data_IF_792007413625
#
_entry.id   IF_792007413625
#
_cell.length_a   1.000
_cell.length_b   1.000
_cell.length_c   1.000
_cell.angle_alpha   90.00
_cell.angle_beta   90.00
_cell.angle_gamma   90.00
#
_symmetry.space_group_name_H-M   'P 1'
#
loop_
_entity.id
_entity.type
_entity.pdbx_description
1 polymer ?
#
# COMPACT_ATOMS: atom_id res chain seq x y z
N UNK A 1 -13.38 -17.93 -5.73
CA UNK A 1 -13.18 -17.80 -4.28
C UNK A 1 -13.54 -16.78 -3.92
N UNK A 2 -12.67 -15.51 -4.59
CA UNK A 2 -12.94 -14.50 -4.21
C UNK A 2 -14.25 -13.29 -4.09
N UNK A 3 -14.47 -13.82 -4.92
CA UNK A 3 -16.28 -13.15 -4.86
C UNK A 3 -17.15 -13.59 -4.05
N UNK A 4 -16.91 -15.15 -3.46
CA UNK A 4 -17.89 -15.40 -2.78
C UNK A 4 -17.23 -14.72 -1.46
N UNK A 5 -15.98 -14.58 -0.97
CA UNK A 5 -15.36 -13.64 0.16
C UNK A 5 -15.71 -12.49 0.22
N UNK A 6 -15.89 -11.63 -1.08
CA UNK A 6 -17.14 -10.49 -1.15
C UNK A 6 -17.79 -10.52 -0.21
N UNK A 7 -18.53 -11.68 -0.94
CA UNK A 7 -19.77 -11.38 -0.15
C UNK A 7 -20.34 -11.41 1.11
N UNK A 8 -19.35 -11.76 1.79
CA UNK A 8 -19.14 -11.31 3.63
C UNK A 8 -19.08 -10.16 3.73
N UNK A 9 -18.38 -9.13 3.07
CA UNK A 9 -18.51 -7.49 2.75
C UNK A 9 -19.20 -6.87 2.89
N UNK A 10 -20.58 -7.76 2.45
CA UNK A 10 -21.93 -6.78 2.32
C UNK A 10 -22.36 -5.76 3.38
N UNK A 11 -22.43 -4.46 2.75
CA UNK A 11 -23.31 -3.79 2.11
C UNK A 11 -22.00 -3.09 1.45
N UNK A 12 -21.36 -3.82 0.24
CA UNK A 12 -19.90 -3.33 -0.28
C UNK A 12 -20.12 -2.41 -0.80
N UNK A 13 -21.20 -1.81 -0.81
CA UNK A 13 -21.86 -0.74 -2.28
C UNK A 13 -21.79 0.52 -1.16
N UNK A 14 -21.70 0.57 -0.17
CA UNK A 14 -21.79 1.82 1.23
C UNK A 14 -20.91 2.24 1.34
N UNK A 15 -19.56 1.25 1.02
CA UNK A 15 -18.50 1.07 1.52
C UNK A 15 -17.43 1.55 0.33
N UNK A 16 -17.96 1.16 -0.84
CA UNK A 16 -16.93 1.00 -1.89
C UNK A 16 -17.36 2.55 -2.82
N UNK A 17 -18.59 2.63 -3.06
CA UNK A 17 -18.69 4.18 -3.59
C UNK A 17 -17.61 5.15 -2.93
N UNK A 18 -17.62 5.44 -1.50
CA UNK A 18 -16.86 6.48 -0.90
C UNK A 18 -15.63 6.43 -0.64
N UNK A 19 -15.54 5.34 -0.63
CA UNK A 19 -13.81 5.22 -0.86
C UNK A 19 -13.54 5.40 -2.18
N UNK A 20 -14.36 5.03 -3.36
CA UNK A 20 -13.32 5.60 -4.65
C UNK A 20 -13.54 6.98 -5.34
N UNK A 21 -14.83 7.38 -5.20
CA UNK A 21 -14.68 9.00 -4.85
C UNK A 21 -13.62 9.45 -4.20
N UNK A 22 -13.30 9.01 -2.94
CA UNK A 22 -11.84 9.52 -2.31
C UNK A 22 -10.84 9.33 -2.78
N UNK A 23 -10.96 7.94 -3.29
CA UNK A 23 -9.17 7.99 -4.16
C UNK A 23 -9.50 8.13 -5.06
N UNK A 24 -10.47 8.63 -6.03
CA UNK A 24 -9.82 9.48 -6.73
C UNK A 24 -9.59 10.51 -6.87
N UNK A 25 -10.15 11.15 -5.97
CA UNK A 25 -9.72 12.96 -5.48
C UNK A 25 -7.67 12.90 -4.74
N UNK A 26 -7.71 11.82 -4.00
CA UNK A 26 -6.62 11.68 -3.67
C UNK A 26 -5.62 11.29 -4.37
N UNK A 27 -5.82 10.47 -6.32
CA UNK A 27 -5.16 10.38 -6.94
C UNK A 27 -4.52 11.51 -7.86
N UNK A 28 -5.96 12.27 -8.16
CA UNK A 28 -5.80 13.66 -8.98
C UNK A 28 -4.73 14.86 -7.70
N UNK A 29 -5.15 15.44 -6.45
CA UNK A 29 -3.97 15.63 -5.72
C UNK A 29 -2.72 15.71 -5.82
N UNK A 30 -2.84 13.91 -5.45
CA UNK A 30 -1.02 13.07 -5.30
C UNK A 30 -0.78 13.40 -7.14
N UNK A 31 -1.22 13.34 -8.26
CA UNK A 31 -0.56 13.78 -9.43
C UNK A 31 -0.07 15.06 -9.43
N UNK A 32 -1.18 16.22 -8.97
CA UNK A 32 -0.29 17.40 -9.16
C UNK A 32 0.51 17.77 -8.45
N UNK A 33 0.68 17.49 -7.31
CA UNK A 33 1.82 17.66 -6.44
C UNK A 33 2.94 17.14 -7.15
N UNK A 34 2.97 15.42 -7.62
CA UNK A 34 4.19 15.29 -8.75
C UNK A 34 4.41 16.33 -9.56
N UNK A 35 3.45 17.11 -10.68
CA UNK A 35 3.91 17.99 -11.84
C UNK A 35 3.90 19.41 -11.17
N UNK A 36 3.66 19.59 -9.97
CA UNK A 36 4.34 20.84 -9.08
C UNK A 36 6.02 20.84 -9.02
N UNK A 37 6.51 19.50 -9.12
CA UNK A 37 7.99 19.44 -8.87
C UNK A 37 8.78 20.38 -10.28
N UNK A 38 8.48 20.27 -11.34
CA UNK A 38 8.97 20.38 -12.73
C UNK A 38 9.38 22.29 -12.22
N UNK A 39 7.73 22.97 -11.81
CA UNK A 39 7.95 24.68 -11.57
C UNK A 39 8.87 24.65 -10.64
N UNK A 40 9.03 23.86 -9.60
CA UNK A 40 9.83 24.01 -8.55
C UNK A 40 11.32 23.72 -9.55
N UNK A 41 11.66 22.71 -9.35
CA UNK A 41 13.02 22.87 -10.67
C UNK A 41 13.59 23.61 -11.42
N UNK A 42 12.83 23.97 -12.36
CA UNK A 42 12.85 24.92 -13.38
C UNK A 42 13.60 26.14 -12.33
N UNK A 43 12.41 26.50 -11.54
CA UNK A 43 13.09 28.11 -10.42
C UNK A 43 14.11 27.92 -9.94
N UNK A 44 14.71 26.75 -9.64
CA UNK A 44 15.71 26.35 -8.75
C UNK A 44 16.80 26.33 -9.24
N UNK A 45 16.97 25.73 -10.79
CA UNK A 45 18.35 25.14 -11.42
C UNK A 45 18.14 25.78 -12.98
N UNK A 46 17.09 26.60 -13.74
CA UNK A 46 17.13 26.78 -14.97
C UNK A 46 17.08 28.55 -14.75
N UNK A 47 18.48 29.32 -14.88
CA UNK A 47 18.14 31.07 -14.62
C UNK A 47 17.29 31.00 -15.38
N UNK A 48 16.95 30.86 -16.73
CA UNK A 48 16.44 31.53 -17.72
C UNK A 48 15.13 31.24 -17.75
N UNK A 49 14.44 30.53 -16.86
CA UNK A 49 13.27 29.93 -16.44
C UNK A 49 12.30 31.52 -15.91
N UNK A 50 11.52 31.93 -16.74
CA UNK A 50 11.13 33.02 -16.72
C UNK A 50 9.59 32.55 -16.43
N UNK A 51 8.48 33.40 -15.85
CA UNK A 51 7.67 33.69 -15.60
C UNK A 51 7.27 34.88 -16.47
N UNK A 52 6.01 34.83 -17.05
CA UNK A 52 5.40 36.14 -17.72
C UNK A 52 4.42 36.32 -16.66
N UNK A 53 3.59 37.94 -17.00
CA UNK A 53 2.36 38.22 -16.57
C UNK A 53 1.74 37.63 -17.85
N UNK A 54 0.04 36.92 -16.99
CA UNK A 54 -0.41 35.88 -17.57
C UNK A 54 -1.81 36.29 -16.91
N UNK A 55 -2.77 37.03 -17.90
CA UNK A 55 -4.30 37.36 -17.43
C UNK A 55 -5.49 36.56 -17.71
N UNK A 56 -5.12 35.52 -18.57
CA UNK A 56 -6.05 34.72 -19.41
C UNK A 56 -5.42 33.43 -18.67
N UNK A 57 -6.53 31.80 -18.59
CA UNK A 57 -6.13 31.11 -18.32
C UNK A 57 -5.82 30.23 -19.76
N UNK A 58 -4.54 29.17 -19.88
CA UNK A 58 -4.29 28.80 -20.64
C UNK A 58 -5.30 27.94 -21.47
N UNK A 59 -5.58 28.26 -22.66
CA UNK A 59 -6.67 27.45 -23.22
C UNK A 59 -6.21 25.74 -23.09
N UNK A 60 -5.22 25.14 -22.81
CA UNK A 60 -5.12 23.78 -22.95
C UNK A 60 -4.09 23.53 -21.88
N UNK A 61 -5.02 23.07 -21.26
CA UNK A 61 -4.11 21.73 -19.75
C UNK A 61 -3.19 20.57 -20.37
N UNK A 62 -1.89 21.11 -20.28
CA UNK A 62 -0.88 20.18 -20.65
C UNK A 62 0.00 20.40 -19.79
N UNK A 63 0.67 19.56 -19.10
CA UNK A 63 1.54 19.86 -18.10
C UNK A 63 2.93 19.90 -18.45
N UNK A 64 3.18 20.38 -19.96
CA UNK A 64 4.47 20.94 -20.53
C UNK A 64 4.86 21.89 -19.37
N UNK A 65 6.12 22.26 -19.52
CA UNK A 65 7.14 23.24 -18.77
C UNK A 65 6.70 24.53 -19.07
N UNK A 66 6.32 24.96 -20.13
CA UNK A 66 5.52 26.20 -20.38
C UNK A 66 4.50 26.76 -20.44
N UNK A 67 3.44 25.01 -19.78
CA UNK A 67 1.98 25.39 -19.50
C UNK A 67 2.45 25.57 -17.75
N UNK A 68 2.84 24.73 -17.21
CA UNK A 68 3.16 24.68 -16.26
C UNK A 68 3.40 26.49 -15.46
N UNK A 69 4.59 26.62 -16.04
CA UNK A 69 5.35 28.05 -15.87
C UNK A 69 3.75 29.21 -16.40
N UNK A 70 2.80 29.04 -17.23
CA UNK A 70 1.93 30.13 -17.24
C UNK A 70 0.96 29.99 -16.64
N UNK A 71 0.76 28.78 -15.77
CA UNK A 71 -0.22 28.27 -14.42
C UNK A 71 -0.02 29.34 -13.40
N UNK A 72 1.28 29.15 -13.11
CA UNK A 72 2.24 29.43 -12.06
C UNK A 72 2.04 31.17 -12.15
N UNK A 73 2.53 31.80 -13.57
CA UNK A 73 2.46 33.27 -13.61
C UNK A 73 1.34 33.38 -14.24
N UNK A 74 -0.11 32.95 -14.10
CA UNK A 74 -1.27 33.43 -13.89
C UNK A 74 -1.74 33.55 -12.58
N UNK A 75 -1.37 32.54 -11.58
CA UNK A 75 -1.85 32.44 -10.20
C UNK A 75 -1.35 34.08 -9.27
N UNK A 76 -0.04 33.64 -9.64
CA UNK A 76 1.19 34.84 -9.29
C UNK A 76 0.41 35.99 -9.24
N UNK A 77 0.13 36.71 -10.60
CA UNK A 77 -0.26 37.67 -11.09
C UNK A 77 -1.51 38.25 -10.38
N UNK A 78 -2.46 37.00 -10.21
CA UNK A 78 -3.59 37.67 -9.68
C UNK A 78 -3.41 37.60 -8.03
N UNK A 79 -2.60 37.20 -7.07
CA UNK A 79 -2.06 37.06 -5.74
C UNK A 79 -0.82 38.53 -5.54
N UNK A 80 0.09 38.07 -5.86
CA UNK A 80 1.07 39.08 -5.96
C UNK A 80 1.12 40.35 -7.22
N UNK A 81 0.87 40.13 -7.87
CA UNK A 81 0.55 41.52 -8.90
C UNK A 81 1.64 41.13 -10.21
N UNK A 82 2.11 41.72 -10.84
CA UNK A 82 2.85 41.91 -11.98
C UNK A 82 4.39 42.45 -11.65
N UNK A 83 4.96 42.52 -10.52
CA UNK A 83 6.68 42.25 -9.92
C UNK A 83 6.91 40.83 -9.49
N UNK A 84 7.58 40.07 -10.78
CA UNK A 84 8.10 39.34 -10.35
C UNK A 84 9.25 38.75 -9.33
N UNK A 85 9.12 38.55 -8.19
CA UNK A 85 10.20 38.54 -7.62
C UNK A 85 10.78 36.80 -7.26
N UNK A 86 11.86 36.44 -7.09
CA UNK A 86 11.83 34.90 -6.95
C UNK A 86 11.61 34.68 -5.94
N UNK A 87 11.85 35.18 -4.83
CA UNK A 87 11.44 34.74 -2.98
C UNK A 87 10.21 34.80 -3.39
N UNK A 88 9.18 35.30 -3.86
CA UNK A 88 8.22 35.83 -3.72
C UNK A 88 7.36 33.78 -4.53
N UNK A 89 7.74 34.09 -5.84
CA UNK A 89 7.60 32.43 -6.75
C UNK A 89 7.78 31.68 -5.73
N UNK A 90 8.93 31.10 -5.06
CA UNK A 90 8.90 29.63 -4.37
C UNK A 90 8.41 30.01 -3.06
N UNK A 91 8.27 30.86 -2.77
CA UNK A 91 6.17 31.30 -1.10
C UNK A 91 5.64 30.58 -1.99
N UNK A 92 5.42 30.92 -3.22
CA UNK A 92 3.59 30.50 -3.84
C UNK A 92 3.76 29.19 -3.97
N UNK A 93 4.88 28.75 -4.86
CA UNK A 93 4.92 27.41 -5.15
C UNK A 93 4.76 26.19 -3.78
N UNK A 94 5.73 26.65 -2.72
CA UNK A 94 5.66 25.81 -1.61
C UNK A 94 4.27 26.00 -0.85
N UNK A 95 3.84 27.33 -0.55
CA UNK A 95 2.66 27.31 -0.36
C UNK A 95 1.15 26.04 -0.94
N UNK A 96 1.26 26.32 -2.54
CA UNK A 96 0.45 25.62 -3.15
C UNK A 96 1.01 24.25 -3.09
N UNK A 97 2.17 23.62 -3.20
CA UNK A 97 2.43 22.14 -2.74
C UNK A 97 2.10 21.70 -1.63
N UNK A 98 2.21 22.48 0.06
CA UNK A 98 1.93 22.22 0.93
C UNK A 98 0.32 22.14 0.96
N UNK A 99 -0.33 22.90 0.65
CA UNK A 99 -1.78 23.22 0.51
C UNK A 99 -2.61 21.40 -0.29
N UNK A 100 -2.09 21.29 -1.31
CA UNK A 100 -2.29 19.95 -2.58
C UNK A 100 -1.90 18.88 -1.62
N UNK A 101 -0.43 19.14 -1.22
CA UNK A 101 -0.39 17.86 -0.04
C UNK A 101 -1.23 17.68 0.98
N UNK A 102 -1.71 18.52 1.63
CA UNK A 102 -2.61 18.57 3.04
C UNK A 102 -3.65 17.80 2.04
N UNK A 103 -4.24 18.51 0.80
CA UNK A 103 -5.77 17.82 0.41
C UNK A 103 -5.53 16.52 0.64
N UNK A 104 -4.25 16.24 -0.37
CA UNK A 104 -4.18 14.56 -0.72
C UNK A 104 -4.31 13.55 0.45
N UNK A 105 -3.42 14.41 1.79
CA UNK A 105 -3.34 13.29 2.86
C UNK A 105 -4.42 13.33 3.59
N UNK A 106 -5.11 14.01 3.52
CA UNK A 106 -7.19 14.62 3.83
C UNK A 106 -8.01 12.78 3.27
N UNK A 107 -7.92 13.12 1.98
CA UNK A 107 -8.66 12.11 1.07
C UNK A 107 -8.00 11.01 1.32
N UNK A 108 -6.63 10.68 1.04
CA UNK A 108 -5.63 9.36 1.39
C UNK A 108 -6.54 9.29 3.06
N UNK A 109 -6.43 9.70 4.42
CA UNK A 109 -7.11 9.46 5.42
C UNK A 109 -8.41 8.94 4.88
N UNK A 110 -9.04 9.69 4.58
CA UNK A 110 -10.90 9.58 4.56
C UNK A 110 -10.63 8.19 3.80
N UNK A 111 -10.00 8.00 2.64
CA UNK A 111 -10.08 6.73 1.90
C UNK A 111 -9.78 5.26 2.87
N UNK A 112 -8.65 5.44 3.48
CA UNK A 112 -7.86 4.83 4.47
C UNK A 112 -9.20 4.48 5.83
N UNK A 113 -9.97 5.28 6.12
CA UNK A 113 -10.92 5.53 7.15
C UNK A 113 -12.39 4.44 6.80
N UNK A 114 -12.43 4.78 5.45
CA UNK A 114 -13.52 3.74 5.02
C UNK A 114 -13.70 2.51 5.04
N UNK A 115 -12.04 2.04 3.96
CA UNK A 115 -12.07 0.88 3.99
C UNK A 115 -11.91 -0.32 5.38
N UNK A 116 -11.40 0.60 6.53
CA UNK A 116 -10.85 0.33 8.07
C UNK A 116 -12.33 0.34 8.23
N UNK A 117 -13.45 0.76 8.52
CA UNK A 117 -14.71 0.64 9.01
C UNK A 117 -15.53 -0.76 7.98
N UNK A 118 -15.15 -0.46 6.84
CA UNK A 118 -15.75 -2.00 6.21
C UNK A 118 -15.11 -2.92 7.05
N UNK A 119 -13.70 -2.88 7.18
CA UNK A 119 -13.15 -3.88 7.63
C UNK A 119 -13.24 -4.71 9.00
N UNK A 120 -13.34 -3.67 9.84
CA UNK A 120 -14.54 -4.21 11.09
C UNK A 120 -15.50 -4.72 11.34
N UNK A 121 -16.39 -4.47 10.45
CA UNK A 121 -17.78 -4.69 10.23
C UNK A 121 -17.51 -6.12 9.84
N UNK A 122 -17.09 -6.59 8.75
CA UNK A 122 -16.91 -7.56 7.85
C UNK A 122 -16.10 -8.72 8.73
N UNK A 123 -15.26 -8.15 9.78
CA UNK A 123 -14.94 -8.99 10.90
C UNK A 123 -15.57 -9.69 12.30
N UNK A 124 -16.69 -8.79 12.27
CA UNK A 124 -17.67 -8.79 12.95
C UNK A 124 -18.90 -9.76 13.08
N UNK A 125 -19.14 -9.41 11.25
CA UNK A 125 -19.95 -10.85 10.71
C UNK A 125 -19.48 -12.02 10.75
N UNK A 126 -17.89 -11.73 10.06
CA UNK A 126 -17.67 -13.11 9.45
C UNK A 126 -17.12 -14.30 10.74
N UNK A 127 -17.17 -13.42 12.23
CA UNK A 127 -17.45 -14.13 13.56
C UNK A 127 -18.07 -14.48 13.84
N UNK A 128 -19.49 -13.55 13.87
CA UNK A 128 -21.08 -14.11 13.89
C UNK A 128 -21.29 -15.17 13.55
N UNK A 129 -21.54 -15.41 12.32
CA UNK A 129 -21.63 -16.03 11.39
C UNK A 129 -20.91 -17.32 11.45
N UNK A 130 -20.00 -17.68 11.48
CA UNK A 130 -19.26 -18.64 12.39
C UNK A 130 -19.48 -19.35 14.02
N UNK A 131 -19.49 -18.27 14.75
CA UNK A 131 -20.17 -18.72 15.69
C UNK A 131 -21.64 -18.97 15.73
N UNK A 132 -22.59 -18.78 14.93
CA UNK A 132 -23.74 -19.35 14.71
C UNK A 132 -23.48 -20.80 14.06
N UNK A 133 -22.93 -20.69 13.17
CA UNK A 133 -22.85 -22.07 12.31
C UNK A 133 -21.73 -23.36 14.01
N UNK A 134 -21.04 -22.98 14.18
CA UNK A 134 -20.45 -24.01 15.41
C UNK A 134 -21.45 -24.12 15.92
N UNK A 135 -22.80 -23.35 17.29
CA UNK A 135 -23.23 -23.56 17.94
C UNK A 135 -24.70 -24.31 17.51
N UNK A 136 -24.67 -24.11 16.44
CA UNK A 136 -25.65 -25.17 15.34
C UNK A 136 -24.60 -27.05 15.21
N UNK A 137 -24.11 -26.78 15.78
CA UNK A 137 -22.90 -28.49 15.50
C UNK A 137 -23.38 -29.30 16.69
N UNK A 138 -23.37 -30.45 15.95
CA UNK A 138 -23.95 -31.51 17.41
C UNK A 138 -23.13 -31.88 18.52
N UNK A 139 -23.23 -31.85 19.64
CA UNK A 139 -22.62 -31.96 20.61
C UNK A 139 -21.12 -33.06 20.79
N UNK A 140 -21.27 -34.17 20.06
CA UNK A 140 -20.24 -35.38 19.42
C UNK A 140 -19.30 -34.99 18.96
N UNK A 141 -19.53 -33.29 18.38
CA UNK A 141 -18.06 -32.71 17.22
C UNK A 141 -17.37 -32.09 18.12
N UNK A 142 -17.36 -31.88 19.70
CA UNK A 142 -16.94 -30.99 20.51
C UNK A 142 -15.66 -31.86 21.05
N UNK A 143 -14.59 -32.01 20.82
CA UNK A 143 -13.47 -33.14 21.33
C UNK A 143 -12.52 -31.28 22.23
N UNK A 144 -11.72 -31.72 23.23
CA UNK A 144 -10.81 -30.96 23.41
C UNK A 144 -9.66 -30.56 22.67
N UNK A 145 -9.51 -31.23 21.70
CA UNK A 145 -8.71 -30.71 20.44
C UNK A 145 -9.40 -29.89 19.74
N UNK A 146 -10.55 -30.36 18.86
CA UNK A 146 -11.52 -29.34 18.65
C UNK A 146 -11.72 -28.05 18.62
N UNK A 147 -12.42 -28.12 20.11
CA UNK A 147 -12.06 -26.55 20.81
C UNK A 147 -11.18 -25.67 20.29
N UNK A 148 -9.32 -26.04 20.76
CA UNK A 148 -8.74 -25.34 20.03
C UNK A 148 -8.75 -25.02 18.91
N UNK A 149 -8.82 -25.97 17.98
CA UNK A 149 -8.94 -25.56 16.18
C UNK A 149 -10.34 -24.55 16.26
N UNK A 150 -11.30 -24.81 16.19
CA UNK A 150 -12.40 -23.56 16.44
C UNK A 150 -11.84 -22.27 16.93
N UNK A 151 -11.60 -22.51 17.83
CA UNK A 151 -11.15 -20.74 18.65
C UNK A 151 -10.05 -20.19 17.71
N UNK A 152 -9.25 -21.21 17.29
CA UNK A 152 -7.88 -20.65 16.41
C UNK A 152 -8.87 -19.70 14.94
N UNK A 153 -9.54 -20.89 14.65
CA UNK A 153 -10.72 -20.73 13.12
C UNK A 153 -11.31 -19.23 13.19
N UNK A 154 -11.78 -19.21 14.19
CA UNK A 154 -12.91 -17.88 14.95
C UNK A 154 -11.85 -16.21 15.26
N UNK A 155 -11.00 -16.49 15.56
CA UNK A 155 -9.84 -15.58 15.71
C UNK A 155 -8.48 -15.24 15.16
N UNK A 156 -8.15 -16.29 14.62
CA UNK A 156 -6.84 -15.78 13.63
C UNK A 156 -7.09 -16.02 11.97
N UNK A 157 -7.83 -17.01 11.76
CA UNK A 157 -7.94 -17.51 9.97
C UNK A 157 -9.30 -16.41 9.55
N UNK A 158 -9.97 -15.79 10.79
CA UNK A 158 -10.96 -15.01 9.82
C UNK A 158 -10.11 -13.37 9.73
N UNK A 159 -9.09 -13.29 10.66
CA UNK A 159 -8.74 -11.88 10.53
C UNK A 159 -7.58 -12.06 9.54
N UNK A 160 -7.09 -13.05 9.44
CA UNK A 160 -6.21 -13.14 7.91
C UNK A 160 -7.38 -13.01 6.41
N UNK A 161 -8.51 -13.54 6.70
CA UNK A 161 -9.20 -13.46 5.59
C UNK A 161 -9.32 -12.44 5.15
N UNK A 162 -9.97 -11.68 6.27
CA UNK A 162 -10.48 -10.35 6.25
C UNK A 162 -9.25 -9.20 5.89
N UNK A 163 -8.03 -9.75 6.67
CA UNK A 163 -6.87 -8.69 6.26
C UNK A 163 -6.89 -8.96 4.41
N UNK A 164 -6.62 -9.90 3.65
CA UNK A 164 -7.19 -10.57 2.42
C UNK A 164 -8.31 -9.19 1.91
N UNK A 165 -8.64 -9.49 1.79
CA UNK A 165 -10.23 -9.26 1.43
C UNK A 165 -9.91 -7.80 1.24
N UNK A 166 -9.96 -6.83 2.55
CA UNK A 166 -9.56 -5.52 2.55
C UNK A 166 -8.64 -5.03 1.74
N UNK A 167 -7.43 -5.43 2.10
CA UNK A 167 -5.98 -5.21 1.53
C UNK A 167 -6.29 -5.62 -0.65
N UNK A 168 -6.76 -6.36 -1.05
CA UNK A 168 -6.71 -6.34 -2.67
C UNK A 168 -7.89 -5.46 -2.57
N UNK A 169 -9.00 -5.16 -2.04
CA UNK A 169 -9.79 -4.20 -2.29
C UNK A 169 -9.12 -2.75 -2.63
N UNK A 170 -8.52 -2.35 -1.18
CA UNK A 170 -7.49 -1.29 -1.34
C UNK A 170 -6.50 -0.79 -2.41
N UNK A 171 -5.82 -2.33 -2.75
CA UNK A 171 -4.73 -2.43 -3.82
C UNK A 171 -5.14 -2.42 -5.21
N UNK A 172 -6.32 -3.23 -5.53
CA UNK A 172 -7.17 -3.42 -6.67
C UNK A 172 -7.84 -1.80 -7.21
N UNK A 173 -7.95 -0.96 -6.10
CA UNK A 173 -8.62 0.31 -7.08
C UNK A 173 -7.83 1.47 -6.53
N UNK A 174 -7.27 2.03 -5.83
CA UNK A 174 -6.28 2.98 -5.32
C UNK A 174 -5.18 3.22 -6.38
N UNK A 175 -4.33 1.81 -6.18
CA UNK A 175 -3.13 1.71 -7.25
C UNK A 175 -3.22 1.53 -8.69
N UNK A 176 -4.13 1.08 -9.25
CA UNK A 176 -4.47 1.95 -10.79
C UNK A 176 -5.17 3.28 -11.00
N UNK A 177 -5.55 4.04 -10.02
CA UNK A 177 -5.96 5.13 -10.25
C UNK A 177 -4.73 6.01 -10.37
N UNK A 178 -3.83 5.71 -9.59
CA UNK A 178 -2.58 6.30 -9.23
C UNK A 178 -1.93 6.07 -10.13
N UNK A 179 -1.57 5.10 -11.12
CA UNK A 179 -0.86 4.52 -12.24
C UNK A 179 -0.88 5.16 -13.39
N UNK A 180 -2.66 5.22 -13.76
CA UNK A 180 -3.41 6.14 -14.57
C UNK A 180 -2.85 8.00 -14.20
N UNK A 181 -3.03 8.25 -13.30
CA UNK A 181 -2.85 9.81 -12.76
C UNK A 181 -1.20 10.11 -13.53
N UNK A 182 -0.51 9.11 -12.96
CA UNK A 182 1.29 9.29 -12.84
C UNK A 182 1.55 9.02 -14.48
N UNK A 183 0.62 8.10 -15.11
CA UNK A 183 1.19 8.19 -16.63
C UNK A 183 0.16 8.83 -17.54
N UNK A 184 -0.79 9.63 -17.20
CA UNK A 184 -1.23 10.63 -17.71
C UNK A 184 -0.52 11.71 -18.07
N UNK A 185 0.04 12.20 -16.49
CA UNK A 185 0.88 13.33 -16.31
C UNK A 185 2.35 12.92 -16.59
N UNK A 186 3.35 11.97 -16.60
CA UNK A 186 3.84 11.55 -17.93
C UNK A 186 3.83 11.90 -19.59
N UNK A 187 2.79 11.69 -19.67
CA UNK A 187 2.70 11.13 -21.16
C UNK A 187 2.41 13.10 -22.14
N UNK A 188 2.07 13.53 -21.03
CA UNK A 188 1.50 15.36 -21.40
C UNK A 188 2.94 16.26 -21.10
N UNK A 189 3.61 15.44 -20.11
CA UNK A 189 5.26 16.16 -19.89
C UNK A 189 6.29 15.84 -20.95
N UNK A 190 5.81 14.72 -21.43
CA UNK A 190 7.24 14.06 -22.77
C UNK A 190 6.59 12.69 -23.11
N UNK A 191 6.35 12.78 -24.36
CA UNK A 191 5.80 11.54 -24.52
C UNK A 191 6.89 10.58 -25.34
N UNK A 192 7.89 11.23 -25.59
CA UNK A 192 9.17 10.30 -26.27
C UNK A 192 9.53 9.66 -24.56
N UNK A 193 9.74 10.44 -23.60
CA UNK A 193 10.34 10.00 -22.30
C UNK A 193 9.07 8.72 -21.80
N UNK A 194 7.44 8.88 -22.01
CA UNK A 194 7.05 8.17 -21.34
C UNK A 194 6.80 6.54 -22.18
N UNK A 195 7.48 6.61 -23.39
CA UNK A 195 7.49 5.39 -24.24
C UNK A 195 8.49 4.85 -23.62
N UNK A 196 10.15 5.56 -23.51
CA UNK A 196 10.76 5.20 -23.09
C UNK A 196 10.86 4.18 -21.75
N UNK A 197 9.93 4.92 -20.69
CA UNK A 197 9.73 4.24 -19.66
C UNK A 197 8.84 3.29 -19.39
N UNK A 198 7.80 3.18 -20.39
CA UNK A 198 7.03 1.87 -20.57
C UNK A 198 7.72 0.90 -21.21
N UNK A 199 8.31 0.67 -21.95
CA UNK A 199 9.45 -0.48 -22.42
C UNK A 199 10.71 -0.86 -21.37
N UNK A 200 10.57 0.15 -20.71
CA UNK A 200 11.98 0.05 -19.71
C UNK A 200 11.78 -1.13 -18.57
N UNK A 201 10.20 -0.76 -17.99
CA UNK A 201 9.94 -0.65 -16.62
C UNK A 201 9.44 -2.61 -17.01
N UNK A 202 9.57 -3.30 -18.05
CA UNK A 202 9.01 -4.53 -18.07
C UNK A 202 10.36 -5.43 -18.24
N UNK A 203 11.63 -4.86 -18.72
CA UNK A 203 13.36 -5.31 -18.88
C UNK A 203 13.80 -5.43 -16.78
N UNK A 204 13.19 -3.75 -16.42
CA UNK A 204 13.51 -3.92 -14.83
C UNK A 204 12.43 -5.37 -14.31
N UNK A 205 11.24 -5.00 -14.76
CA UNK A 205 10.63 -5.97 -13.72
C UNK A 205 10.92 -7.87 -14.09
N UNK A 206 11.55 -8.08 -15.09
CA UNK A 206 11.90 -9.15 -15.46
C UNK A 206 13.73 -9.43 -14.67
N UNK A 207 14.06 -8.68 -14.74
CA UNK A 207 15.58 -8.66 -14.14
C UNK A 207 15.04 -9.17 -12.22
N UNK A 208 14.50 -8.17 -11.75
CA UNK A 208 13.90 -7.86 -10.42
C UNK A 208 13.79 -9.69 -10.38
N UNK A 209 12.47 -10.08 -11.21
CA UNK A 209 11.44 -11.38 -11.10
C UNK A 209 12.97 -12.82 -11.13
N UNK A 210 13.89 -12.57 -11.93
CA UNK A 210 15.44 -13.46 -12.13
C UNK A 210 15.67 -13.86 -10.24
N UNK A 211 15.88 -12.43 -9.87
CA UNK A 211 16.65 -12.27 -8.67
C UNK A 211 15.65 -12.90 -7.41
N UNK A 212 14.39 -12.54 -7.24
CA UNK A 212 13.00 -12.72 -6.80
C UNK A 212 13.46 -14.62 -6.71
N UNK A 213 13.29 -14.88 -8.25
CA UNK A 213 13.39 -16.78 -8.37
C UNK A 213 14.32 -17.50 -7.53
N UNK A 214 15.27 -16.81 -7.80
CA UNK A 214 17.00 -16.97 -7.41
C UNK A 214 16.76 -17.15 -5.94
N UNK A 215 16.12 -16.03 -5.13
CA UNK A 215 15.98 -16.20 -3.88
C UNK A 215 14.59 -17.04 -3.11
N UNK A 216 14.22 -17.61 -4.00
CA UNK A 216 13.21 -18.47 -3.65
C UNK A 216 13.52 -19.76 -2.52
N UNK A 217 14.37 -20.36 -3.20
CA UNK A 217 15.05 -21.27 -3.11
C UNK A 217 15.48 -21.02 -1.34
N UNK A 218 16.72 -20.50 -1.08
CA UNK A 218 17.24 -20.00 0.65
C UNK A 218 15.78 -19.68 0.99
N UNK A 219 14.79 -19.09 1.02
CA UNK A 219 13.44 -18.59 1.84
C UNK A 219 12.93 -19.71 2.10
N UNK A 220 12.58 -20.91 1.66
CA UNK A 220 12.07 -21.88 1.60
C UNK A 220 12.79 -23.15 2.61
N UNK A 221 14.14 -23.30 2.42
CA UNK A 221 14.25 -23.98 2.95
C UNK A 221 14.83 -23.48 4.75
N UNK A 222 14.86 -21.82 4.65
CA UNK A 222 15.02 -21.21 6.40
C UNK A 222 13.34 -21.48 7.00
N UNK A 223 12.49 -21.24 6.14
CA UNK A 223 11.15 -21.70 6.58
C UNK A 223 11.16 -23.50 7.05
N UNK A 224 11.67 -23.95 6.22
CA UNK A 224 11.97 -25.56 6.75
C UNK A 224 12.93 -25.91 8.12
N UNK A 225 14.17 -25.20 8.67
CA UNK A 225 14.94 -25.27 9.20
C UNK A 225 13.78 -24.50 10.57
N UNK A 226 13.18 -23.53 10.41
CA UNK A 226 12.52 -22.96 11.55
C UNK A 226 11.44 -23.78 11.87
N UNK A 227 10.93 -24.69 10.66
CA UNK A 227 9.70 -25.71 11.27
C UNK A 227 10.65 -26.56 12.23
N UNK A 228 11.58 -27.63 11.38
CA UNK A 228 12.71 -28.25 12.88
C UNK A 228 12.88 -27.63 13.99
N UNK A 229 13.40 -26.22 13.79
CA UNK A 229 13.80 -26.26 15.01
C UNK A 229 12.44 -25.61 15.93
N UNK A 230 10.99 -25.31 15.47
CA UNK A 230 10.13 -25.49 16.57
C UNK A 230 9.51 -26.75 16.97
N UNK A 231 9.88 -27.70 16.20
CA UNK A 231 9.54 -29.29 16.32
C UNK A 231 10.23 -29.54 17.77
N UNK A 232 11.38 -29.26 17.45
CA UNK A 232 12.48 -30.05 18.68
C UNK A 232 12.55 -29.00 19.87
N UNK A 233 12.00 -27.93 19.86
CA UNK A 233 11.62 -26.89 21.17
C UNK A 233 10.37 -27.35 21.79
N UNK A 234 9.74 -27.57 20.43
CA UNK A 234 8.15 -28.65 21.45
C UNK A 234 8.40 -29.59 21.95
N UNK A 235 9.26 -30.75 21.62
CA UNK A 235 10.04 -31.90 21.53
C UNK A 235 10.35 -31.48 23.25
N UNK A 236 11.42 -30.96 23.10
CA UNK A 236 12.06 -30.22 24.36
C UNK A 236 11.25 -30.28 25.27
N UNK A 237 10.22 -29.37 25.37
CA UNK A 237 9.48 -28.58 26.44
C UNK A 237 8.35 -28.89 26.71
N UNK A 238 8.04 -30.34 26.15
CA UNK A 238 6.96 -31.36 26.35
C UNK A 238 7.86 -32.94 27.24
N UNK A 239 9.14 -32.64 27.01
CA UNK A 239 9.93 -33.85 27.40
C UNK A 239 10.82 -33.02 28.84
N UNK A 240 10.41 -32.19 29.06
CA UNK A 240 11.27 -31.02 30.62
C UNK A 240 11.48 -31.73 31.15
N UNK A 241 10.16 -32.23 31.77
CA UNK A 241 10.57 -32.86 33.30
C UNK A 241 11.41 -34.16 33.16
N UNK A 242 11.43 -35.24 31.75
CA UNK A 242 12.28 -36.17 31.97
C UNK A 242 13.87 -35.59 31.61
N UNK A 243 14.00 -34.62 30.89
CA UNK A 243 15.52 -33.51 31.12
C UNK A 243 15.97 -33.53 32.00
N UNK A 244 15.36 -33.11 32.23
CA UNK A 244 15.65 -32.84 34.14
C UNK A 244 15.97 -33.26 35.39
N UNK A 245 15.08 -35.01 34.87
CA UNK A 245 15.25 -35.93 36.06
C UNK A 245 16.79 -36.72 35.83
N UNK A 246 16.80 -36.56 34.22
CA UNK A 246 18.32 -37.20 33.93
C UNK A 246 19.40 -36.05 33.58
N UNK A 247 19.13 -35.02 33.96
CA UNK A 247 20.49 -33.82 33.78
C UNK A 247 21.00 -33.68 32.32
N UNK A 248 19.96 -34.06 31.51
CA UNK A 248 20.54 -34.27 30.43
C UNK A 248 20.18 -32.61 29.52
N UNK A 249 20.51 -31.57 29.91
CA UNK A 249 20.36 -30.68 29.69
C UNK A 249 21.04 -30.33 28.07
N UNK A 250 22.15 -31.02 27.63
CA UNK A 250 23.08 -30.53 27.16
C UNK A 250 22.48 -31.52 25.88
N UNK A 251 22.20 -32.35 25.64
CA UNK A 251 21.44 -33.08 24.73
C UNK A 251 20.69 -32.46 23.57
N UNK A 252 20.04 -31.52 24.01
CA UNK A 252 18.97 -30.62 23.05
C UNK A 252 19.64 -30.23 22.56
N UNK A 253 20.88 -29.16 23.02
CA UNK A 253 21.17 -28.10 22.13
C UNK A 253 21.78 -28.55 20.92
N UNK A 254 21.27 -27.67 20.44
CA UNK A 254 21.80 -27.79 19.06
C UNK A 254 23.37 -28.10 18.26
N UNK A 255 23.58 -29.19 17.28
CA UNK A 255 24.91 -29.46 17.51
C UNK A 255 25.50 -27.95 16.69
N UNK A 256 26.66 -27.78 17.58
CA UNK A 256 27.16 -26.13 16.85
C UNK A 256 27.79 -27.08 15.17
N UNK A 257 27.81 -25.68 14.59
CA UNK A 257 28.63 -25.68 13.09
C UNK A 257 29.97 -26.89 12.82
N UNK A 258 30.81 -26.85 14.19
CA UNK A 258 31.70 -27.09 14.17
C UNK A 258 32.02 -28.56 14.81
N UNK A 259 31.12 -29.37 14.95
CA UNK A 259 30.53 -30.40 15.10
C UNK A 259 30.31 -31.29 14.77
N UNK A 260 29.81 -30.73 12.97
CA UNK A 260 29.49 -31.19 11.52
C UNK A 260 31.25 -31.49 10.84
N UNK A 261 32.43 -31.50 11.46
CA UNK A 261 33.40 -32.01 10.42
C UNK A 261 33.48 -33.58 9.93
#
# INVERSE_FOLDING_TARGET
>A
TYLRLLGFAKPIEKYAIPYFFYAVFYALFNTVNFVLIIPILGTLFNPDYRFSPIYELPARLSFNEETSAQMVGYVYTHVFGTEFKMLNILILLAVTVMTTSLLSNTFRYLSSWTIENMRTRSLQRMRNDLFDNVMNLNVGFFSDQRKGDVISKITSDVTVVQYCITNTLQVAFREPLLIIGYLVAMFMISWKLSIFSIVFLPVVALLIGQIVKKLRHPARTNQQRMGEMVSTLDESLSGIKVIKSYNACLLYTSPSPRDRG
#
